data_IF_657398022152
#
_entry.id   IF_657398022152
#
_cell.length_a   1.000
_cell.length_b   1.000
_cell.length_c   1.000
_cell.angle_alpha   90.00
_cell.angle_beta   90.00
_cell.angle_gamma   90.00
#
_symmetry.space_group_name_H-M   'P 1'
#
loop_
_entity.id
_entity.type
_entity.pdbx_description
1 polymer ?
#
# COMPACT_ATOMS: atom_id res chain seq x y z
N UNK A 1 1.68 45.82 -33.53
CA UNK A 1 2.15 45.00 -32.02
C UNK A 1 2.15 45.19 -31.03
N UNK A 2 1.73 45.82 -30.50
CA UNK A 2 1.15 46.18 -28.84
C UNK A 2 -0.10 45.07 -28.49
N UNK A 3 -0.57 44.92 -29.73
CA UNK A 3 -1.90 43.71 -28.50
C UNK A 3 -1.53 42.47 -28.83
N UNK A 4 -0.36 42.00 -29.55
CA UNK A 4 0.28 40.65 -29.53
C UNK A 4 1.49 40.34 -28.42
N UNK A 5 2.08 41.52 -27.81
CA UNK A 5 2.84 41.47 -26.91
C UNK A 5 2.03 41.49 -25.40
N UNK A 6 0.70 41.85 -25.40
CA UNK A 6 -0.24 42.20 -24.76
C UNK A 6 -0.95 40.76 -24.26
N UNK A 7 -1.29 40.32 -25.42
CA UNK A 7 -1.55 38.73 -25.31
C UNK A 7 -0.78 37.84 -25.11
N UNK A 8 0.66 37.95 -24.96
CA UNK A 8 1.54 36.70 -24.84
C UNK A 8 2.16 37.30 -23.44
N UNK A 9 1.97 38.64 -22.92
CA UNK A 9 2.16 38.72 -21.02
C UNK A 9 1.16 38.11 -20.35
N UNK A 10 -0.17 37.94 -20.65
CA UNK A 10 -1.34 37.45 -19.98
C UNK A 10 -1.53 36.30 -20.02
N UNK A 11 -0.70 35.66 -20.76
CA UNK A 11 -0.91 34.21 -20.76
C UNK A 11 0.20 33.66 -20.46
N UNK A 12 1.58 34.50 -20.20
CA UNK A 12 2.96 33.87 -19.08
C UNK A 12 2.46 34.67 -18.11
N UNK A 13 1.51 35.28 -17.94
CA UNK A 13 1.23 35.26 -16.03
C UNK A 13 -0.01 34.20 -15.66
N UNK A 14 -0.64 33.92 -16.52
CA UNK A 14 -1.89 33.06 -15.98
C UNK A 14 -0.38 31.11 -15.80
N UNK A 15 0.11 30.97 -16.66
CA UNK A 15 1.13 30.10 -16.39
C UNK A 15 2.06 30.11 -15.42
N UNK A 16 2.49 31.29 -14.64
CA UNK A 16 3.08 31.25 -13.59
C UNK A 16 2.31 31.09 -12.58
N UNK A 17 0.74 31.84 -12.27
CA UNK A 17 -0.37 31.44 -11.32
C UNK A 17 -1.11 30.07 -11.02
N UNK A 18 -0.93 29.37 -12.37
CA UNK A 18 -0.73 27.93 -12.32
C UNK A 18 -0.07 26.77 -11.94
N UNK A 19 1.33 27.42 -11.57
CA UNK A 19 2.67 26.91 -11.18
C UNK A 19 2.59 27.18 -9.86
N UNK A 20 2.21 28.46 -9.57
CA UNK A 20 2.40 29.03 -7.80
C UNK A 20 1.49 27.98 -7.42
N UNK A 21 0.06 27.29 -7.85
CA UNK A 21 -1.36 26.96 -6.93
C UNK A 21 -0.57 25.37 -6.74
N UNK A 22 0.00 24.70 -7.87
CA UNK A 22 0.76 23.78 -7.97
C UNK A 22 1.87 23.37 -6.76
N UNK A 23 2.47 24.33 -6.77
CA UNK A 23 3.74 24.12 -5.54
C UNK A 23 3.26 24.40 -4.15
N UNK A 24 2.27 25.42 -3.88
CA UNK A 24 2.01 25.56 -2.64
C UNK A 24 1.02 24.48 -2.04
N UNK A 25 0.32 23.69 -3.15
CA UNK A 25 -0.28 22.58 -2.13
C UNK A 25 0.61 21.48 -1.85
N UNK A 26 1.31 21.57 -2.89
CA UNK A 26 2.98 20.38 -3.02
C UNK A 26 3.69 20.27 -1.55
N UNK A 27 3.76 21.55 -0.96
CA UNK A 27 4.58 21.83 0.15
C UNK A 27 3.77 21.34 1.48
N UNK A 28 2.32 21.70 1.34
CA UNK A 28 1.61 21.37 2.48
C UNK A 28 1.33 19.97 2.57
N UNK A 29 1.33 19.01 1.40
CA UNK A 29 1.33 18.15 1.57
C UNK A 29 2.32 17.64 2.01
N UNK A 30 4.01 17.70 1.58
CA UNK A 30 4.92 17.20 2.12
C UNK A 30 5.04 17.32 3.85
N UNK A 31 4.46 18.49 3.96
CA UNK A 31 4.98 18.87 5.71
C UNK A 31 4.22 17.78 6.19
N UNK A 32 2.84 17.83 5.85
CA UNK A 32 1.82 16.68 6.12
C UNK A 32 2.54 15.35 6.45
N UNK A 33 2.66 14.79 5.83
CA UNK A 33 3.63 13.55 5.36
C UNK A 33 4.60 13.32 6.25
N UNK A 34 5.61 14.53 6.13
CA UNK A 34 6.64 13.89 7.49
C UNK A 34 6.31 14.57 8.90
N UNK A 35 5.20 14.82 9.22
CA UNK A 35 4.52 15.22 10.76
C UNK A 35 4.14 13.54 10.76
N UNK A 36 3.19 13.04 9.84
CA UNK A 36 2.60 11.60 10.29
C UNK A 36 3.41 10.75 10.05
N UNK A 37 4.95 10.76 9.66
CA UNK A 37 5.98 9.70 9.42
C UNK A 37 6.45 10.06 10.89
N UNK A 38 7.16 10.80 11.44
CA UNK A 38 7.25 11.57 12.74
C UNK A 38 6.83 11.12 13.87
N UNK A 39 5.31 11.23 13.79
CA UNK A 39 4.10 10.18 14.81
C UNK A 39 4.36 8.36 14.72
N UNK A 40 4.10 7.93 13.12
CA UNK A 40 4.33 6.53 13.45
C UNK A 40 5.22 6.61 13.84
N UNK A 41 6.68 6.86 13.49
CA UNK A 41 7.91 6.63 14.67
C UNK A 41 8.21 6.91 16.14
N UNK A 42 6.81 7.42 16.61
CA UNK A 42 6.26 7.38 18.38
C UNK A 42 6.10 6.26 18.83
N UNK A 43 5.17 5.72 18.05
CA UNK A 43 4.39 4.55 17.96
C UNK A 43 5.34 3.25 18.43
N UNK A 44 5.12 2.23 19.83
CA UNK A 44 5.45 1.38 19.81
C UNK A 44 4.77 0.18 19.24
N UNK A 45 3.66 0.27 19.07
CA UNK A 45 2.86 -0.70 18.57
C UNK A 45 1.72 -0.27 17.26
N UNK A 46 1.16 -0.54 16.70
CA UNK A 46 0.15 -0.24 15.68
C UNK A 46 -0.52 -1.44 15.21
N UNK A 47 -1.96 -1.46 15.30
CA UNK A 47 -2.49 -2.21 14.45
C UNK A 47 -3.11 -1.34 13.66
N UNK A 48 -2.83 -2.53 12.56
CA UNK A 48 -3.05 -2.17 10.96
C UNK A 48 -4.20 -3.35 10.56
N UNK A 49 -5.50 -3.07 9.58
CA UNK A 49 -6.13 -3.49 9.14
C UNK A 49 -6.23 -2.86 7.42
N UNK A 50 -5.81 -3.96 6.61
CA UNK A 50 -6.24 -4.14 5.13
C UNK A 50 -6.70 -4.68 4.18
N UNK A 51 -7.55 -4.07 3.37
CA UNK A 51 -8.40 -4.94 2.25
C UNK A 51 -7.78 -4.71 1.05
N UNK A 52 -7.79 -5.92 0.66
CA UNK A 52 -6.89 -5.91 -0.53
C UNK A 52 -7.98 -6.48 -1.78
N UNK A 53 -8.29 -5.99 -2.57
CA UNK A 53 -8.71 -6.20 -3.70
C UNK A 53 -7.87 -6.87 -5.26
N UNK A 54 -7.50 -7.84 -5.08
CA UNK A 54 -6.63 -8.37 -6.28
C UNK A 54 -7.08 -9.71 -7.45
N UNK A 55 -6.72 -8.80 -8.33
CA UNK A 55 -7.01 -10.17 -9.72
C UNK A 55 -5.69 -10.66 -10.05
N UNK A 56 -5.46 -11.92 -9.35
CA UNK A 56 -4.53 -12.74 -9.88
C UNK A 56 -4.78 -13.74 -11.32
N UNK A 57 -3.82 -12.94 -12.74
CA UNK A 57 -3.87 -13.27 -13.81
C UNK A 57 -2.62 -14.43 -14.05
N UNK A 58 -3.75 -15.31 -14.33
CA UNK A 58 -2.89 -16.94 -14.45
C UNK A 58 -2.39 -16.94 -15.70
N UNK A 59 -1.03 -16.93 -16.22
CA UNK A 59 -0.45 -17.26 -17.12
C UNK A 59 -0.67 -17.88 -17.99
N UNK A 60 -1.05 -17.41 -19.30
CA UNK A 60 -1.57 -18.18 -20.52
C UNK A 60 -1.05 -19.57 -20.89
N UNK A 61 -0.84 -20.58 -19.95
CA UNK A 61 -0.25 -22.33 -20.30
C UNK A 61 -1.50 -22.71 -19.27
N UNK A 62 -2.76 -23.38 -20.39
CA UNK A 62 -2.84 -24.75 -20.33
C UNK A 62 -4.52 -25.04 -19.34
N UNK A 63 -5.07 -24.15 -18.64
CA UNK A 63 -6.22 -25.01 -18.22
C UNK A 63 -7.89 -24.40 -18.81
N UNK A 64 -7.97 -25.20 -19.03
CA UNK A 64 -9.54 -25.57 -19.68
C UNK A 64 -9.85 -25.17 -18.43
N UNK A 65 -11.13 -24.29 -18.02
CA UNK A 65 -12.27 -23.90 -16.92
C UNK A 65 -12.16 -22.89 -15.99
N UNK A 66 -11.00 -21.86 -16.36
CA UNK A 66 -10.74 -20.65 -15.57
C UNK A 66 -11.25 -19.38 -16.27
N UNK A 67 -11.72 -18.46 -15.58
CA UNK A 67 -11.75 -16.70 -16.50
C UNK A 67 -10.46 -16.43 -17.00
N UNK A 68 -10.24 -15.76 -18.67
CA UNK A 68 -9.71 -15.49 -18.87
C UNK A 68 -9.13 -14.32 -18.22
N UNK A 69 -10.08 -13.60 -17.40
CA UNK A 69 -10.01 -12.50 -16.88
C UNK A 69 -9.17 -12.37 -15.46
N UNK A 70 -8.39 -13.32 -14.94
CA UNK A 70 -8.03 -13.98 -13.81
C UNK A 70 -9.26 -13.97 -12.93
N UNK A 71 -8.44 -14.63 -11.83
CA UNK A 71 -9.52 -15.06 -10.24
C UNK A 71 -9.37 -13.77 -9.58
N UNK A 72 -10.43 -13.02 -9.02
CA UNK A 72 -10.38 -11.76 -8.12
C UNK A 72 -10.29 -12.67 -6.74
N UNK A 73 -9.29 -11.86 -6.09
CA UNK A 73 -8.95 -12.54 -4.61
C UNK A 73 -9.33 -11.46 -3.80
N UNK A 74 -10.18 -11.19 -3.14
CA UNK A 74 -10.40 -10.46 -2.02
C UNK A 74 -9.33 -10.67 -0.89
N UNK A 75 -8.55 -10.18 0.14
CA UNK A 75 -7.73 -10.74 1.30
C UNK A 75 -8.05 -9.48 1.90
N UNK A 76 -8.19 -9.50 3.27
CA UNK A 76 -8.16 -9.09 5.01
C UNK A 76 -6.98 -9.21 5.63
N UNK A 77 -6.19 -8.24 5.91
CA UNK A 77 -4.80 -8.46 6.91
C UNK A 77 -5.44 -8.08 7.81
N UNK A 78 -5.35 -8.31 8.97
CA UNK A 78 -5.52 -8.01 10.05
C UNK A 78 -3.86 -8.25 11.27
N UNK A 79 -3.33 -6.98 11.25
CA UNK A 79 -2.02 -6.96 11.88
C UNK A 79 -1.78 -6.31 12.98
N UNK A 80 -1.13 -6.35 13.51
CA UNK A 80 -0.20 -5.90 15.08
C UNK A 80 1.39 -5.76 15.23
N UNK A 81 1.70 -4.81 14.61
CA UNK A 81 2.59 -4.49 14.67
C UNK A 81 3.72 -3.88 16.06
N UNK A 82 4.62 -4.34 16.41
CA UNK A 82 5.91 -3.85 17.69
C UNK A 82 6.92 -3.18 16.81
N UNK A 83 7.53 -2.08 16.76
CA UNK A 83 8.45 -1.97 16.48
C UNK A 83 9.33 -1.88 17.39
N UNK A 84 10.02 -1.92 18.23
CA UNK A 84 11.37 -2.10 19.33
C UNK A 84 10.52 -3.26 20.52
N UNK A 85 11.27 -4.32 20.22
CA UNK A 85 11.92 -5.48 19.01
C UNK A 85 10.64 -5.33 17.86
N UNK A 86 11.47 -5.60 16.70
CA UNK A 86 10.70 -5.90 15.57
C UNK A 86 9.65 -6.88 15.71
N UNK A 87 8.50 -7.00 15.86
CA UNK A 87 7.36 -8.35 16.02
C UNK A 87 5.54 -7.61 15.16
N UNK A 88 5.77 -9.03 14.82
CA UNK A 88 4.39 -8.61 14.38
C UNK A 88 3.17 -10.45 14.23
N UNK A 89 2.01 -9.84 14.64
CA UNK A 89 1.16 -11.46 14.17
C UNK A 89 0.57 -10.58 12.85
N UNK A 90 -0.15 -11.15 12.02
CA UNK A 90 -0.89 -11.27 11.28
C UNK A 90 -1.98 -12.18 10.93
N UNK A 91 -2.94 -12.32 10.55
CA UNK A 91 -4.14 -12.84 10.02
C UNK A 91 -4.64 -12.18 8.70
N UNK A 92 -4.14 -12.85 7.46
CA UNK A 92 -4.48 -12.94 6.18
C UNK A 92 -5.55 -13.80 5.80
N UNK A 93 -7.14 -13.17 5.63
CA UNK A 93 -7.90 -13.81 5.05
C UNK A 93 -8.39 -14.17 3.80
N UNK A 94 -8.28 -14.83 2.87
CA UNK A 94 -8.53 -15.18 1.30
C UNK A 94 -9.67 -15.54 1.30
N UNK A 95 -10.23 -15.72 0.07
CA UNK A 95 -11.32 -16.29 -0.12
C UNK A 95 -11.23 -17.94 -0.45
N UNK A 96 -9.95 -18.67 -0.12
CA UNK A 96 -9.25 -20.08 -0.27
C UNK A 96 -9.03 -20.39 0.93
N UNK A 97 -8.51 -19.56 1.61
CA UNK A 97 -7.50 -19.81 2.98
C UNK A 97 -7.65 -18.91 4.21
N UNK A 98 -7.54 -19.27 5.67
CA UNK A 98 -6.83 -18.06 6.41
C UNK A 98 -5.73 -18.26 6.75
N UNK A 99 -5.13 -17.72 6.77
CA UNK A 99 -3.41 -17.74 7.53
C UNK A 99 -2.79 -16.61 8.26
N UNK A 100 -2.35 -17.51 9.14
CA UNK A 100 -1.52 -16.56 10.40
C UNK A 100 -0.33 -16.35 10.09
N UNK A 101 -0.02 -15.76 10.77
CA UNK A 101 1.66 -15.04 10.88
C UNK A 101 1.93 -14.66 11.71
N UNK A 102 3.52 -15.32 12.26
CA UNK A 102 3.73 -14.51 13.27
C UNK A 102 5.50 -14.15 12.91
N UNK A 103 5.69 -12.95 13.23
CA UNK A 103 7.21 -12.69 12.94
C UNK A 103 7.94 -11.88 14.15
N UNK A 104 9.21 -12.78 14.95
CA UNK A 104 9.70 -12.33 15.91
C UNK A 104 11.66 -12.29 15.43
N UNK A 105 12.36 -11.59 15.95
CA UNK A 105 13.64 -11.96 15.98
C UNK A 105 13.72 -13.25 15.26
N UNK A 106 13.16 -14.33 15.95
CA UNK A 106 13.98 -16.11 15.67
C UNK A 106 13.23 -16.58 14.30
N UNK A 107 12.46 -15.17 13.86
CA UNK A 107 12.23 -15.83 12.26
C UNK A 107 10.80 -15.58 12.28
N UNK A 108 9.83 -15.75 10.86
CA UNK A 108 8.60 -15.67 10.23
C UNK A 108 8.34 -17.20 10.43
N UNK A 109 7.02 -17.33 11.26
CA UNK A 109 6.03 -18.46 11.31
C UNK A 109 5.35 -18.29 10.67
N UNK A 110 4.27 -19.19 10.35
CA UNK A 110 2.98 -19.41 9.42
C UNK A 110 2.51 -20.39 9.82
N UNK A 111 0.65 -20.62 9.69
CA UNK A 111 -0.03 -21.85 9.92
C UNK A 111 0.23 -22.59 8.15
N UNK A 112 0.19 -23.58 8.54
CA UNK A 112 0.88 -24.91 7.10
C UNK A 112 -0.57 -25.00 6.39
N UNK A 113 -0.55 -24.35 5.39
CA UNK A 113 -2.18 -24.33 4.44
C UNK A 113 -2.56 -25.39 4.00
N UNK A 114 -1.83 -26.63 4.24
CA UNK A 114 -1.92 -28.06 3.79
C UNK A 114 -2.39 -29.28 5.16
N UNK A 115 -2.26 -28.57 6.53
CA UNK A 115 -2.26 -29.63 7.35
C UNK A 115 -1.99 -28.60 8.67
N UNK A 116 -1.98 -29.54 10.01
CA UNK A 116 -2.08 -28.37 11.42
C UNK A 116 -0.87 -28.06 11.71
N UNK A 117 -0.95 -27.13 12.50
CA UNK A 117 0.12 -26.50 13.20
C UNK A 117 1.32 -25.50 12.70
N UNK A 118 2.53 -24.66 13.45
CA UNK A 118 2.74 -23.58 12.66
C UNK A 118 4.20 -24.46 11.96
N UNK A 119 4.80 -23.51 10.86
CA UNK A 119 5.77 -24.28 10.08
C UNK A 119 6.58 -22.80 9.84
N UNK A 120 7.90 -22.71 10.23
CA UNK A 120 9.21 -21.59 10.49
C UNK A 120 9.12 -21.61 8.85
N UNK A 121 8.93 -20.06 7.83
CA UNK A 121 9.17 -19.67 6.29
C UNK A 121 10.91 -19.47 6.74
N UNK A 122 11.20 -19.85 5.21
CA UNK A 122 12.70 -19.98 5.02
C UNK A 122 13.44 -18.78 5.04
#
# INVERSE_FOLDING_TARGET
MAKRTYVAMISLFLILLLSACGSAEGSKIEKLCLKLLKLIKTYKVMAVKTETDQIIKMGGQGNKGLPEDGIPIQSTIDAVHQMEPMAFHQTIESVAQITEQYYTDKGLYMTNPTGDGWVKAP
#
